data_IF_496787251931
#
_entry.id   IF_496787251931
#
_cell.length_a   1.000
_cell.length_b   1.000
_cell.length_c   1.000
_cell.angle_alpha   90.00
_cell.angle_beta   90.00
_cell.angle_gamma   90.00
#
_symmetry.space_group_name_H-M   'P 1'
#
loop_
_entity.id
_entity.type
_entity.pdbx_description
1 polymer ?
#
# COMPACT_ATOMS: atom_id res chain seq x y z
N UNK A 1 -27.74 82.87 47.12
CA UNK A 1 -27.56 81.27 47.49
C UNK A 1 -28.19 80.85 45.93
N UNK A 2 -27.00 80.08 45.28
CA UNK A 2 -27.08 79.89 43.66
C UNK A 2 -25.78 79.02 43.83
N UNK A 3 -26.67 77.64 43.61
CA UNK A 3 -25.93 76.23 43.57
C UNK A 3 -24.93 76.17 42.02
N UNK A 4 -23.56 75.81 42.67
CA UNK A 4 -22.38 75.13 41.25
C UNK A 4 -22.68 73.60 41.50
N UNK A 5 -23.00 73.34 40.05
CA UNK A 5 -22.85 72.05 39.76
C UNK A 5 -21.79 71.63 38.48
N UNK A 6 -20.87 70.64 38.23
CA UNK A 6 -19.75 70.81 37.20
C UNK A 6 -20.00 70.03 35.77
N UNK A 7 -19.60 70.06 35.01
CA UNK A 7 -18.61 69.38 34.19
C UNK A 7 -18.44 67.95 33.74
N UNK A 8 -19.02 67.24 32.78
CA UNK A 8 -18.52 66.02 32.74
C UNK A 8 -17.39 65.67 32.30
N UNK A 9 -16.51 64.84 32.58
CA UNK A 9 -15.01 64.46 31.88
C UNK A 9 -15.71 63.11 31.06
N UNK A 10 -15.53 63.02 29.60
CA UNK A 10 -15.59 62.26 28.86
C UNK A 10 -13.67 61.39 29.23
N UNK A 11 -13.68 60.27 29.35
CA UNK A 11 -12.58 59.57 29.49
C UNK A 11 -12.48 58.71 28.47
N UNK A 12 -11.61 59.04 27.80
CA UNK A 12 -11.30 58.60 26.44
C UNK A 12 -10.40 57.28 26.76
N UNK A 13 -10.69 55.70 26.62
CA UNK A 13 -9.85 54.75 26.87
C UNK A 13 -9.07 54.08 25.53
N UNK A 14 -7.86 54.66 25.87
CA UNK A 14 -7.22 53.78 24.79
C UNK A 14 -6.81 52.63 24.55
N UNK A 15 -7.17 51.99 23.43
CA UNK A 15 -7.10 50.69 23.69
C UNK A 15 -5.92 49.78 22.94
N UNK A 16 -4.67 50.18 23.48
CA UNK A 16 -3.75 48.93 23.21
C UNK A 16 -3.77 47.50 22.47
N UNK A 17 -4.19 48.24 21.34
CA UNK A 17 -3.87 46.59 20.42
C UNK A 17 -2.12 45.81 20.66
N UNK A 18 -2.35 44.94 21.36
CA UNK A 18 -1.02 43.92 21.38
C UNK A 18 -0.94 43.09 19.99
N UNK A 19 -0.56 43.20 18.71
CA UNK A 19 -0.12 42.70 17.83
C UNK A 19 0.57 41.51 18.53
N UNK A 20 0.38 40.75 19.16
CA UNK A 20 0.86 39.05 19.49
C UNK A 20 1.08 39.06 17.98
N UNK A 21 2.01 38.86 17.28
CA UNK A 21 2.66 37.76 16.54
C UNK A 21 2.73 36.41 16.54
N UNK A 22 1.94 35.81 16.81
CA UNK A 22 1.75 33.77 16.68
C UNK A 22 2.35 33.59 15.67
N UNK A 23 3.54 33.68 16.36
CA UNK A 23 4.83 32.43 16.30
C UNK A 23 4.07 31.31 16.43
N UNK A 24 3.17 30.90 15.23
CA UNK A 24 2.87 29.27 15.14
C UNK A 24 4.05 27.94 15.01
N UNK A 25 4.37 27.38 16.02
CA UNK A 25 5.59 26.31 15.71
C UNK A 25 5.40 25.65 14.62
N UNK A 26 6.03 25.96 13.55
CA UNK A 26 5.43 25.44 11.60
C UNK A 26 5.80 24.04 12.13
N UNK A 27 4.77 23.44 12.16
CA UNK A 27 4.73 22.04 12.74
C UNK A 27 5.54 21.27 11.67
N UNK A 28 6.51 19.69 12.29
CA UNK A 28 7.46 19.16 11.80
C UNK A 28 6.76 18.96 9.86
N UNK A 29 7.57 19.03 8.87
CA UNK A 29 6.75 19.03 7.36
C UNK A 29 6.28 17.21 8.07
N UNK A 30 4.66 17.35 7.27
CA UNK A 30 3.94 15.72 7.69
C UNK A 30 5.23 15.45 6.50
N UNK A 31 4.65 14.01 7.34
CA UNK A 31 6.00 12.47 6.02
C UNK A 31 4.72 12.78 4.60
N UNK A 32 5.92 12.54 4.09
CA UNK A 32 5.40 12.43 2.51
C UNK A 32 4.23 11.16 2.55
N UNK A 33 3.21 11.43 1.68
CA UNK A 33 1.99 10.49 1.41
C UNK A 33 2.49 9.02 1.02
N UNK A 34 2.50 8.40 1.34
CA UNK A 34 3.14 6.63 1.04
C UNK A 34 2.19 5.95 -0.42
N UNK A 35 2.23 5.99 -1.02
CA UNK A 35 1.55 5.14 -2.20
C UNK A 35 1.65 3.78 -1.74
N UNK A 36 0.27 2.85 -2.01
CA UNK A 36 0.30 1.73 -1.09
C UNK A 36 -0.14 0.85 -2.48
N UNK A 37 0.65 -0.28 -3.09
CA UNK A 37 0.42 -1.10 -3.91
C UNK A 37 0.42 -2.67 -3.53
N UNK A 38 -0.77 -3.31 -3.86
CA UNK A 38 -1.06 -4.51 -3.57
C UNK A 38 -0.06 -5.64 -5.05
N UNK A 39 0.29 -6.88 -4.15
CA UNK A 39 1.42 -7.01 -5.60
C UNK A 39 0.20 -8.66 -5.21
N UNK A 40 -0.85 -8.98 -6.14
CA UNK A 40 -1.46 -10.21 -6.19
C UNK A 40 -0.53 -11.00 -7.22
N UNK A 41 -1.62 -12.64 -7.31
CA UNK A 41 -1.20 -13.06 -8.36
C UNK A 41 -0.89 -14.84 -7.72
N UNK A 42 0.29 -15.61 -8.33
CA UNK A 42 0.57 -16.89 -8.18
C UNK A 42 1.97 -16.43 -7.63
N UNK A 43 2.88 -17.50 -7.95
CA UNK A 43 4.22 -17.89 -7.34
C UNK A 43 5.08 -16.75 -7.89
N UNK A 44 5.05 -16.07 -9.43
CA UNK A 44 5.78 -15.21 -10.34
C UNK A 44 5.35 -13.94 -9.90
N UNK A 45 4.10 -13.64 -9.60
CA UNK A 45 3.91 -12.26 -8.31
C UNK A 45 4.53 -12.17 -7.08
N UNK A 46 4.86 -13.40 -6.48
CA UNK A 46 5.25 -13.34 -5.23
C UNK A 46 7.15 -13.67 -5.23
N UNK A 47 8.05 -13.30 -3.97
CA UNK A 47 9.60 -13.12 -4.10
C UNK A 47 9.89 -14.40 -3.68
N UNK A 48 9.36 -15.52 -4.88
CA UNK A 48 9.82 -17.11 -4.75
C UNK A 48 10.82 -17.26 -5.98
N UNK A 49 11.13 -15.98 -6.71
CA UNK A 49 12.15 -16.86 -7.88
C UNK A 49 13.33 -16.83 -7.34
N UNK A 50 13.83 -18.27 -6.46
CA UNK A 50 15.12 -19.02 -6.44
C UNK A 50 15.94 -18.49 -5.24
N UNK A 51 16.98 -18.22 -5.30
CA UNK A 51 17.72 -17.52 -3.76
C UNK A 51 17.83 -16.50 -3.54
N UNK A 52 18.06 -15.76 -2.29
CA UNK A 52 17.83 -14.36 -1.80
C UNK A 52 18.50 -13.35 -3.25
N UNK A 53 17.82 -12.61 -4.09
CA UNK A 53 19.06 -11.74 -4.85
C UNK A 53 18.92 -10.85 -3.72
N UNK A 54 20.70 -10.38 -3.24
CA UNK A 54 21.01 -9.51 -3.00
C UNK A 54 20.55 -8.14 -3.60
N UNK A 55 19.61 -7.31 -3.54
CA UNK A 55 19.73 -5.96 -3.63
C UNK A 55 19.94 -4.89 -3.02
N UNK A 56 21.32 -4.57 -3.29
CA UNK A 56 21.57 -3.03 -2.50
C UNK A 56 20.64 -2.02 -3.00
N UNK A 57 20.16 -1.67 -1.67
CA UNK A 57 18.85 -0.68 -1.42
C UNK A 57 19.91 0.69 -0.60
N UNK A 58 19.42 1.71 -1.27
CA UNK A 58 20.44 2.62 -0.12
C UNK A 58 19.59 3.12 1.15
N UNK A 59 19.97 3.05 2.05
CA UNK A 59 19.87 3.66 3.49
C UNK A 59 18.76 4.33 3.84
N UNK A 60 18.20 5.23 2.43
CA UNK A 60 17.16 6.30 2.51
C UNK A 60 15.97 5.62 1.94
N UNK A 61 15.84 4.49 2.05
CA UNK A 61 15.15 4.37 0.64
C UNK A 61 13.62 4.07 1.54
N UNK A 62 12.88 4.82 0.94
CA UNK A 62 11.41 4.83 1.06
C UNK A 62 10.58 3.76 1.17
N UNK A 63 10.60 3.02 0.56
CA UNK A 63 9.71 1.28 0.60
C UNK A 63 9.72 0.88 1.63
N UNK A 64 8.49 0.40 1.91
CA UNK A 64 7.68 -0.77 2.86
C UNK A 64 6.72 -2.01 2.56
N UNK A 65 7.46 -2.96 3.32
CA UNK A 65 6.23 -4.24 2.89
C UNK A 65 5.53 -4.97 4.01
N UNK A 66 4.42 -4.66 4.04
CA UNK A 66 3.09 -5.15 4.89
C UNK A 66 3.27 -6.83 5.01
N UNK A 67 3.99 -7.05 6.14
CA UNK A 67 4.36 -7.82 7.21
C UNK A 67 3.06 -8.92 7.45
N UNK A 68 2.70 -9.42 6.71
CA UNK A 68 1.15 -10.33 7.00
C UNK A 68 1.74 -11.79 7.40
N UNK A 69 1.35 -12.18 8.45
CA UNK A 69 1.94 -13.82 8.77
C UNK A 69 1.52 -14.87 7.87
N UNK A 70 1.19 -15.08 6.18
CA UNK A 70 1.11 -15.87 5.23
C UNK A 70 1.99 -16.69 4.88
N UNK A 71 2.98 -15.78 5.01
CA UNK A 71 4.34 -16.45 4.13
C UNK A 71 5.86 -15.76 4.74
N UNK A 72 6.36 -15.54 6.13
CA UNK A 72 7.07 -14.72 7.10
C UNK A 72 8.45 -14.95 6.62
N UNK A 73 9.29 -13.98 6.70
CA UNK A 73 10.82 -13.77 6.62
C UNK A 73 10.66 -14.14 8.19
N UNK A 74 11.30 -15.44 8.82
CA UNK A 74 11.35 -15.69 10.21
C UNK A 74 11.36 -14.92 10.78
N UNK A 75 11.73 -13.46 10.98
CA UNK A 75 12.20 -12.54 12.19
C UNK A 75 11.09 -11.64 12.96
N UNK A 76 10.00 -11.28 12.04
CA UNK A 76 9.03 -10.73 12.71
C UNK A 76 7.61 -11.06 12.31
N UNK A 77 6.82 -11.30 13.13
CA UNK A 77 5.64 -11.82 13.51
C UNK A 77 4.86 -10.65 13.57
N UNK A 78 3.71 -10.03 12.62
CA UNK A 78 2.60 -9.17 13.33
C UNK A 78 2.55 -8.17 12.29
N UNK A 79 0.93 -7.85 12.18
CA UNK A 79 0.64 -6.76 11.14
C UNK A 79 0.89 -5.73 11.17
N UNK A 80 2.43 -5.51 10.57
CA UNK A 80 3.38 -4.35 10.87
C UNK A 80 3.50 -3.77 9.27
N UNK A 81 4.53 -2.57 8.72
CA UNK A 81 5.17 -2.22 7.79
C UNK A 81 6.55 -2.48 8.55
N UNK A 82 7.48 -3.13 7.55
CA UNK A 82 8.61 -3.75 7.65
C UNK A 82 9.17 -2.31 6.79
N UNK A 83 9.96 -2.03 6.98
CA UNK A 83 11.18 -1.12 6.00
C UNK A 83 11.98 -2.41 5.67
N UNK A 84 12.41 -2.21 4.04
CA UNK A 84 13.51 -2.82 3.50
C UNK A 84 14.63 -2.21 3.80
N UNK A 85 15.69 -2.58 4.56
CA UNK A 85 16.84 -2.17 5.63
C UNK A 85 17.76 -2.87 4.79
N UNK A 86 18.78 -1.68 4.40
CA UNK A 86 20.34 -2.45 4.22
C UNK A 86 20.90 -2.83 5.58
N UNK A 87 21.12 -4.17 5.44
CA UNK A 87 22.36 -4.51 6.74
C UNK A 87 23.29 -4.58 6.39
N UNK A 88 24.69 -3.67 6.91
CA UNK A 88 25.93 -3.86 6.02
C UNK A 88 25.33 -3.21 4.83
N UNK A 89 24.79 -2.66 4.22
CA UNK A 89 24.60 -1.97 2.96
C UNK A 89 23.97 -2.49 1.87
N UNK A 90 23.36 -3.71 2.04
CA UNK A 90 23.20 -5.01 1.38
C UNK A 90 21.16 -5.64 2.01
N UNK A 91 20.64 -5.01 1.03
CA UNK A 91 18.85 -5.10 1.43
C UNK A 91 18.97 -6.89 0.91
N UNK A 92 18.55 -8.39 1.64
CA UNK A 92 18.24 -9.24 1.18
C UNK A 92 16.68 -8.73 1.16
N UNK A 93 16.23 -8.64 -0.54
CA UNK A 93 14.99 -8.82 -0.67
C UNK A 93 14.73 -9.79 -1.46
N UNK A 94 13.32 -10.49 -0.78
CA UNK A 94 13.19 -12.21 -1.74
C UNK A 94 12.69 -11.65 -3.15
N UNK A 95 13.37 -12.43 -4.29
CA UNK A 95 13.43 -12.02 -5.50
C UNK A 95 11.49 -11.90 -5.85
N UNK A 96 11.36 -10.57 -6.74
CA UNK A 96 10.16 -10.77 -7.57
C UNK A 96 10.15 -8.92 -7.85
N UNK A 97 8.63 -8.85 -8.48
CA UNK A 97 8.60 -7.68 -9.40
C UNK A 97 8.42 -6.56 -8.62
N UNK A 98 7.84 -6.76 -7.38
CA UNK A 98 6.99 -6.15 -6.67
C UNK A 98 8.20 -4.82 -5.97
N UNK A 99 9.48 -5.42 -5.23
CA UNK A 99 10.22 -4.54 -5.40
C UNK A 99 11.33 -3.88 -6.33
N UNK A 100 11.51 -4.42 -7.56
CA UNK A 100 11.99 -3.67 -8.59
C UNK A 100 10.84 -2.55 -8.92
N UNK A 101 9.85 -2.63 -8.87
CA UNK A 101 8.90 -1.76 -9.47
C UNK A 101 8.95 -0.69 -8.00
N UNK A 102 9.22 -1.23 -6.77
CA UNK A 102 9.09 0.38 -5.80
C UNK A 102 10.37 0.62 -5.83
N UNK A 103 11.61 0.06 -6.11
CA UNK A 103 12.13 0.85 -6.41
C UNK A 103 12.30 1.86 -7.57
N UNK A 104 12.05 1.81 -8.44
CA UNK A 104 11.34 2.10 -9.58
C UNK A 104 10.92 3.43 -9.37
N UNK A 105 9.73 3.21 -8.74
CA UNK A 105 8.50 4.54 -8.45
C UNK A 105 9.10 5.40 -7.15
N UNK A 106 9.59 4.82 -6.36
CA UNK A 106 10.25 5.70 -5.39
C UNK A 106 11.47 6.71 -6.10
N UNK A 107 12.42 6.03 -6.96
CA UNK A 107 13.38 7.02 -7.44
C UNK A 107 12.97 8.29 -8.26
N UNK A 108 11.77 7.73 -9.04
CA UNK A 108 10.83 9.20 -10.11
C UNK A 108 10.28 9.84 -9.47
N UNK A 109 9.35 9.06 -7.77
CA UNK A 109 8.57 10.36 -7.60
C UNK A 109 9.02 10.61 -5.97
N UNK A 110 10.04 10.03 -5.71
CA UNK A 110 10.56 10.53 -4.12
C UNK A 110 9.71 10.12 -3.00
N UNK A 111 8.48 9.56 -2.93
CA UNK A 111 7.66 9.10 -2.23
C UNK A 111 7.65 7.83 -1.29
N UNK A 112 6.76 7.53 -0.97
CA UNK A 112 7.26 6.16 0.59
C UNK A 112 6.64 5.58 -0.16
N UNK A 113 6.87 3.95 -0.94
CA UNK A 113 6.34 2.75 -1.21
C UNK A 113 5.87 1.77 -0.47
N UNK A 114 4.69 1.43 -0.18
CA UNK A 114 4.19 0.31 0.49
C UNK A 114 3.42 -0.50 -0.38
N UNK A 115 4.03 -2.05 -0.09
CA UNK A 115 4.35 -3.16 -0.87
C UNK A 115 2.93 -3.96 -0.32
N UNK A 116 1.80 -4.56 -0.79
CA UNK A 116 0.70 -5.69 0.47
C UNK A 116 1.20 -7.32 -0.76
N UNK A 117 1.91 -7.50 -0.20
CA UNK A 117 2.26 -9.42 -0.55
C UNK A 117 0.51 -9.84 -0.54
N UNK A 118 0.18 -9.99 -1.71
CA UNK A 118 -0.82 -11.12 -1.67
C UNK A 118 -0.26 -12.05 -2.97
N UNK A 119 0.77 -12.76 -2.84
CA UNK A 119 0.68 -13.95 -3.97
C UNK A 119 0.92 -15.55 -3.38
N UNK A 120 -0.80 -14.95 -3.38
CA UNK A 120 -1.16 -16.69 -2.64
C UNK A 120 -1.42 -17.59 -3.22
N UNK A 121 -1.17 -17.86 -4.66
CA UNK A 121 -1.41 -19.04 -5.96
C UNK A 121 -2.11 -19.16 -6.11
N UNK A 122 -2.76 -19.58 -7.04
CA UNK A 122 -4.06 -20.64 -7.77
C UNK A 122 -4.29 -20.27 -9.26
N UNK A 123 -5.67 -21.00 -9.96
CA UNK A 123 -6.34 -20.03 -10.98
C UNK A 123 -6.84 -18.88 -10.25
N UNK A 124 -7.53 -17.95 -11.39
CA UNK A 124 -8.01 -16.78 -11.80
C UNK A 124 -9.24 -16.89 -11.31
N UNK A 125 -10.01 -18.33 -11.07
CA UNK A 125 -11.29 -18.47 -10.75
C UNK A 125 -10.93 -18.39 -9.38
N UNK A 126 -9.78 -18.70 -8.57
CA UNK A 126 -9.66 -18.74 -7.11
C UNK A 126 -9.80 -16.73 -6.50
N UNK A 127 -9.67 -15.85 -6.89
CA UNK A 127 -9.33 -14.64 -7.05
C UNK A 127 -10.59 -13.87 -7.54
N UNK A 128 -11.58 -14.41 -7.60
CA UNK A 128 -13.34 -13.76 -7.31
C UNK A 128 -13.83 -13.77 -5.71
N UNK A 129 -14.71 -12.13 -5.82
CA UNK A 129 -14.81 -11.85 -4.58
C UNK A 129 -15.46 -12.37 -3.64
N UNK A 130 -16.25 -13.97 -4.21
CA UNK A 130 -16.82 -14.72 -3.49
C UNK A 130 -15.83 -15.97 -2.82
N UNK A 131 -14.60 -15.78 -3.12
CA UNK A 131 -13.25 -16.84 -2.95
C UNK A 131 -11.96 -16.76 -2.05
N UNK A 132 -11.69 -17.36 -1.55
CA UNK A 132 -10.24 -17.44 -0.47
C UNK A 132 -9.49 -16.75 -0.62
N UNK A 133 -9.01 -16.82 -2.21
CA UNK A 133 -7.60 -15.77 -2.28
C UNK A 133 -7.74 -14.04 -1.88
N UNK A 134 -8.90 -13.89 -2.84
CA UNK A 134 -9.57 -12.57 -2.85
C UNK A 134 -9.69 -11.82 -1.53
N UNK A 135 -10.77 -13.03 -0.67
CA UNK A 135 -10.74 -12.55 1.12
C UNK A 135 -9.74 -11.99 1.38
N UNK A 136 -8.96 -13.09 1.72
CA UNK A 136 -7.50 -13.25 2.46
C UNK A 136 -6.73 -11.72 1.98
N UNK A 137 -6.76 -11.66 0.58
CA UNK A 137 -6.07 -10.39 0.05
C UNK A 137 -6.45 -8.97 0.36
N UNK A 138 -7.82 -8.99 0.39
CA UNK A 138 -8.39 -7.66 0.80
C UNK A 138 -8.46 -7.32 2.36
N UNK A 139 -8.14 -8.52 3.34
CA UNK A 139 -8.21 -8.48 4.28
C UNK A 139 -6.62 -7.88 4.69
N UNK A 140 -6.02 -8.31 3.78
CA UNK A 140 -5.13 -7.72 4.19
C UNK A 140 -4.42 -6.28 3.89
N UNK A 141 -4.93 -5.80 3.02
CA UNK A 141 -5.37 -4.48 2.52
C UNK A 141 -5.88 -3.75 3.48
N UNK A 142 -7.10 -4.48 3.91
CA UNK A 142 -7.42 -3.53 5.13
C UNK A 142 -6.71 -3.45 6.06
N UNK A 143 -6.69 -4.33 6.71
CA UNK A 143 -5.31 -4.27 8.10
C UNK A 143 -4.64 -3.56 8.01
N UNK A 144 -4.00 -1.98 6.60
CA UNK A 144 -3.55 -1.47 6.42
C UNK A 144 -3.66 -0.14 7.25
N UNK A 145 -4.84 -0.32 7.13
CA UNK A 145 -5.80 0.95 6.90
C UNK A 145 -5.10 2.38 6.29
N UNK A 146 -4.94 1.94 5.09
CA UNK A 146 -3.78 3.09 4.28
C UNK A 146 -4.53 3.15 2.79
N UNK A 147 -4.93 3.84 1.92
CA UNK A 147 -5.43 3.59 1.28
C UNK A 147 -4.75 3.47 -0.59
N UNK A 148 -5.05 2.72 -1.15
CA UNK A 148 -4.57 1.81 -2.63
C UNK A 148 -4.76 2.78 -3.39
N UNK A 149 -3.51 2.03 -3.85
CA UNK A 149 -2.42 3.97 -5.37
C UNK A 149 -2.43 2.97 -6.58
N UNK A 150 -2.70 1.30 -6.41
CA UNK A 150 -2.85 0.18 -7.37
C UNK A 150 -2.53 -1.33 -7.14
N UNK A 151 -2.34 -1.80 -8.18
CA UNK A 151 -2.11 -3.45 -8.46
C UNK A 151 -1.28 -3.96 -9.01
N UNK A 152 -0.01 -4.34 -8.45
CA UNK A 152 0.87 -5.54 -9.55
C UNK A 152 -0.35 -6.72 -9.38
N UNK A 153 -0.42 -7.32 -10.68
CA UNK A 153 -0.89 -8.86 -11.09
C UNK A 153 -0.30 -9.23 -11.66
N UNK A 154 0.01 -10.57 -11.49
CA UNK A 154 0.58 -11.63 -11.97
C UNK A 154 0.27 -12.68 -11.83
N UNK A 155 -0.05 -13.37 -13.18
CA UNK A 155 -0.80 -14.49 -13.19
C UNK A 155 -1.47 -15.00 -14.11
N UNK A 156 -1.79 -16.37 -14.61
CA UNK A 156 -2.07 -17.24 -15.66
C UNK A 156 -1.32 -18.24 -16.05
N UNK A 157 -0.48 -19.00 -15.72
CA UNK A 157 0.21 -19.96 -16.05
C UNK A 157 -0.55 -21.06 -15.14
N UNK A 158 -1.15 -21.24 -14.29
CA UNK A 158 -2.01 -22.16 -13.57
C UNK A 158 -3.32 -22.44 -14.49
N UNK A 159 -4.09 -21.33 -15.14
CA UNK A 159 -5.14 -21.32 -16.43
C UNK A 159 -4.82 -21.82 -17.27
N UNK A 160 -3.38 -21.69 -17.89
CA UNK A 160 -2.80 -21.70 -19.37
C UNK A 160 -2.91 -23.63 -19.30
N UNK A 161 -2.67 -24.19 -18.12
CA UNK A 161 -2.59 -26.03 -18.01
C UNK A 161 -4.03 -26.18 -18.54
N UNK A 162 -4.17 -27.16 -19.56
CA UNK A 162 -5.18 -28.14 -19.82
C UNK A 162 -5.24 -29.20 -19.20
N UNK A 163 -3.98 -29.48 -18.62
CA UNK A 163 -4.23 -31.30 -17.84
C UNK A 163 -4.10 -30.89 -16.35
N UNK A 164 -5.08 -30.00 -16.02
CA UNK A 164 -5.60 -30.46 -14.79
C UNK A 164 -6.05 -31.68 -13.92
N UNK A 165 -6.42 -32.58 -14.81
CA UNK A 165 -6.49 -33.65 -14.39
C UNK A 165 -4.88 -34.55 -13.90
N UNK A 166 -4.15 -34.30 -13.51
CA UNK A 166 -2.66 -35.00 -13.12
C UNK A 166 -2.77 -34.47 -12.12
N UNK A 167 -3.01 -33.96 -11.14
CA UNK A 167 -2.93 -33.29 -9.72
C UNK A 167 -3.76 -34.10 -8.70
N UNK A 168 -3.31 -34.69 -8.34
CA UNK A 168 -4.04 -35.56 -6.88
C UNK A 168 -5.72 -34.91 -6.21
N UNK A 169 -5.35 -33.04 -7.00
CA UNK A 169 -6.65 -32.27 -6.51
C UNK A 169 -6.63 -31.30 -7.33
N UNK A 170 -7.50 -32.11 -8.96
CA UNK A 170 -7.41 -30.75 -10.17
C UNK A 170 -8.29 -29.20 -9.61
N UNK A 171 -7.37 -28.40 -9.45
CA UNK A 171 -7.91 -26.82 -9.70
C UNK A 171 -8.56 -26.77 -10.85
N UNK A 172 -9.88 -26.03 -11.25
CA UNK A 172 -10.35 -26.12 -11.92
C UNK A 172 -9.68 -24.87 -12.78
N UNK A 173 -9.25 -25.60 -14.01
CA UNK A 173 -8.54 -24.46 -15.02
C UNK A 173 -9.45 -23.63 -15.70
N UNK A 174 -9.32 -22.23 -15.85
CA UNK A 174 -10.46 -21.79 -16.68
C UNK A 174 -10.33 -20.84 -17.88
N UNK A 175 -9.25 -21.29 -18.82
CA UNK A 175 -7.91 -20.04 -20.18
C UNK A 175 -8.89 -19.40 -20.75
N UNK A 176 -10.32 -19.79 -21.33
CA UNK A 176 -11.06 -19.41 -21.76
C UNK A 176 -12.02 -18.29 -21.26
N UNK A 177 -12.14 -18.94 -20.01
CA UNK A 177 -13.09 -17.32 -18.88
C UNK A 177 -11.98 -16.37 -18.47
N UNK A 178 -10.65 -16.74 -18.51
CA UNK A 178 -9.44 -15.75 -17.80
C UNK A 178 -9.71 -14.13 -17.90
N UNK A 179 -10.28 -14.06 -19.05
CA UNK A 179 -10.28 -12.63 -19.13
C UNK A 179 -11.19 -11.70 -18.59
N UNK A 180 -12.58 -12.61 -18.51
CA UNK A 180 -13.56 -12.00 -18.08
C UNK A 180 -13.61 -12.11 -16.77
N UNK A 181 -13.10 -13.21 -16.00
CA UNK A 181 -12.51 -13.61 -14.31
C UNK A 181 -11.85 -12.35 -14.00
N UNK A 182 -10.84 -11.83 -14.85
CA UNK A 182 -9.78 -10.84 -14.84
C UNK A 182 -10.62 -9.17 -14.57
N UNK A 183 -11.38 -9.29 -15.84
CA UNK A 183 -12.08 -8.09 -15.56
C UNK A 183 -12.69 -7.55 -14.51
N UNK A 184 -13.84 -9.13 -13.90
CA UNK A 184 -14.42 -8.81 -12.76
C UNK A 184 -13.65 -8.77 -11.77
N UNK A 185 -12.33 -9.54 -11.12
CA UNK A 185 -11.32 -9.08 -10.15
C UNK A 185 -11.13 -7.73 -10.26
N UNK A 186 -10.89 -6.99 -11.25
CA UNK A 186 -10.47 -5.91 -11.37
C UNK A 186 -12.10 -4.83 -11.06
N UNK A 187 -12.81 -5.31 -11.27
CA UNK A 187 -14.23 -4.24 -10.99
C UNK A 187 -14.40 -4.24 -9.64
N UNK A 188 -14.55 -5.45 -9.38
CA UNK A 188 -14.98 -5.92 -7.80
C UNK A 188 -13.64 -4.97 -6.52
N UNK A 189 -12.63 -5.24 -6.89
CA UNK A 189 -11.41 -4.28 -6.42
C UNK A 189 -11.67 -3.00 -6.25
N UNK A 190 -12.38 -2.07 -7.19
CA UNK A 190 -12.35 -0.63 -7.43
C UNK A 190 -13.98 -0.71 -6.96
N UNK A 191 -15.00 -1.16 -7.07
CA UNK A 191 -15.85 -1.25 -6.23
C UNK A 191 -15.73 -1.27 -4.64
N UNK A 192 -14.95 -2.53 -4.07
CA UNK A 192 -14.90 -2.21 -2.34
C UNK A 192 -14.06 -1.64 -2.23
N UNK A 193 -12.88 -0.79 -3.23
CA UNK A 193 -12.11 0.41 -2.77
C UNK A 193 -12.79 1.41 -2.77
N UNK A 194 -13.49 1.41 -3.69
CA UNK A 194 -14.39 2.94 -4.42
C UNK A 194 -13.01 3.69 -4.81
N UNK A 195 -12.51 3.17 -5.53
CA UNK A 195 -11.21 3.96 -6.19
C UNK A 195 -10.92 3.10 -7.85
N UNK A 196 -10.80 4.65 -8.85
CA UNK A 196 -10.31 4.04 -10.33
C UNK A 196 -8.96 3.64 -9.95
N UNK A 197 -8.72 2.41 -9.52
CA UNK A 197 -7.33 1.86 -9.59
C UNK A 197 -6.54 1.46 -10.91
N UNK A 198 -5.65 2.20 -11.12
CA UNK A 198 -4.24 1.32 -11.99
C UNK A 198 -3.86 -0.04 -11.46
N UNK A 199 -4.31 -0.68 -13.12
CA UNK A 199 -3.82 -2.22 -12.83
C UNK A 199 -2.88 -2.57 -13.76
N UNK A 200 -1.50 -2.80 -13.17
CA UNK A 200 -0.42 -3.34 -14.16
C UNK A 200 -0.48 -5.00 -14.31
N UNK A 201 -1.41 -5.55 -15.52
CA UNK A 201 -0.78 -6.68 -15.15
C UNK A 201 0.17 -7.51 -16.24
N UNK A 202 0.52 -8.58 -15.91
CA UNK A 202 1.90 -9.35 -16.58
C UNK A 202 1.69 -10.78 -16.59
#
# INVERSE_FOLDING_TARGET
MVVIYPWTQIRATVAVICTLACIWPRGAPADPPMMVFVVAGQSNAGFMAGEDIQVTVPEDTLIYIWNAACCAVPEVVGDSWMTLRAVNGKTIAPPGPGVTFARRIAAATKQRIGLIPCNLGGPIGRWQSEEILYSACMDRHLATNLSLSGFLFYQGEGDARSDSAALANPIPTQPFRWRVLFERFVTDWRSETRRDLPVIFV
#
